data_IF_786882132273
#
_entry.id   IF_786882132273
#
_cell.length_a   1.000
_cell.length_b   1.000
_cell.length_c   1.000
_cell.angle_alpha   90.00
_cell.angle_beta   90.00
_cell.angle_gamma   90.00
#
_symmetry.space_group_name_H-M   'P 1'
#
loop_
_entity.id
_entity.type
_entity.pdbx_description
1 polymer ?
#
# COMPACT_ATOMS: atom_id res chain seq x y z
N UNK A 1 -1.21 43.46 -28.18
CA UNK A 1 -1.69 41.68 -29.08
C UNK A 1 -0.63 41.07 -28.45
N UNK A 2 -0.21 40.14 -27.42
CA UNK A 2 1.25 39.87 -27.07
C UNK A 2 1.04 37.81 -27.38
N UNK A 3 2.54 37.70 -27.57
CA UNK A 3 2.20 35.88 -27.95
C UNK A 3 2.06 35.56 -26.75
N UNK A 4 1.35 33.91 -27.56
CA UNK A 4 0.99 32.79 -26.91
C UNK A 4 2.27 32.09 -26.54
N UNK A 5 3.52 32.15 -25.88
CA UNK A 5 4.49 31.39 -25.52
C UNK A 5 4.12 30.62 -24.84
N UNK A 6 3.99 29.37 -26.09
CA UNK A 6 3.86 27.54 -25.91
C UNK A 6 4.50 26.69 -25.02
N UNK A 7 4.11 27.02 -23.52
CA UNK A 7 4.89 26.65 -22.43
C UNK A 7 4.69 24.63 -22.53
N UNK A 8 5.14 24.14 -23.12
CA UNK A 8 5.39 22.50 -23.06
C UNK A 8 5.46 22.09 -21.99
N UNK A 9 5.06 22.07 -20.37
CA UNK A 9 5.17 21.52 -19.30
C UNK A 9 4.37 20.27 -19.15
N UNK A 10 5.09 19.12 -18.79
CA UNK A 10 4.69 17.42 -18.73
C UNK A 10 3.07 17.75 -17.90
N UNK A 11 2.76 18.51 -17.43
CA UNK A 11 1.33 18.62 -16.44
C UNK A 11 0.39 18.91 -17.35
N UNK A 12 0.63 19.25 -19.05
CA UNK A 12 -0.37 19.23 -19.68
C UNK A 12 -0.74 17.92 -20.50
N UNK A 13 0.26 17.02 -20.35
CA UNK A 13 0.12 15.72 -20.77
C UNK A 13 -0.65 14.91 -19.85
N UNK A 14 -1.01 15.50 -18.76
CA UNK A 14 -1.79 14.58 -17.85
C UNK A 14 -3.00 15.23 -17.51
N UNK A 15 -4.13 14.93 -18.40
CA UNK A 15 -5.46 15.53 -18.07
C UNK A 15 -5.70 14.76 -16.84
N UNK A 16 -5.96 16.39 -16.43
CA UNK A 16 -7.44 16.88 -15.46
C UNK A 16 -8.52 15.52 -15.29
N UNK A 17 -8.55 15.17 -14.09
CA UNK A 17 -9.54 13.74 -14.08
C UNK A 17 -11.02 14.55 -14.00
N UNK A 18 -11.55 15.06 -14.96
CA UNK A 18 -12.84 15.77 -15.61
C UNK A 18 -13.66 14.80 -15.19
N UNK A 19 -13.90 13.35 -15.27
CA UNK A 19 -14.75 12.14 -15.37
C UNK A 19 -14.61 11.37 -14.53
N UNK A 20 -15.63 11.05 -13.75
CA UNK A 20 -15.37 9.60 -12.46
C UNK A 20 -14.69 8.20 -13.16
N UNK A 21 -14.62 8.01 -14.74
CA UNK A 21 -13.82 6.95 -14.78
C UNK A 21 -12.44 7.02 -14.63
N UNK A 22 -12.20 8.03 -14.65
CA UNK A 22 -10.55 8.65 -14.15
C UNK A 22 -10.56 8.29 -12.86
N UNK A 23 -11.39 8.86 -11.84
CA UNK A 23 -11.20 8.35 -10.40
C UNK A 23 -11.07 6.71 -10.13
N UNK A 24 -11.79 6.04 -10.83
CA UNK A 24 -11.69 4.52 -10.69
C UNK A 24 -10.14 3.98 -11.51
N UNK A 25 -9.71 4.69 -12.43
CA UNK A 25 -8.52 4.18 -12.92
C UNK A 25 -7.48 4.35 -12.69
N UNK A 26 -7.68 5.91 -11.89
CA UNK A 26 -6.34 6.28 -10.85
C UNK A 26 -6.66 5.21 -9.55
N UNK A 27 -7.34 4.93 -8.93
CA UNK A 27 -7.64 4.03 -7.74
C UNK A 27 -7.17 2.72 -8.03
N UNK A 28 -7.59 2.00 -9.11
CA UNK A 28 -7.39 0.98 -9.64
C UNK A 28 -5.59 0.63 -10.04
N UNK A 29 -5.33 1.38 -10.77
CA UNK A 29 -3.48 1.44 -10.72
C UNK A 29 -2.69 1.67 -9.95
N UNK A 30 -3.54 2.65 -8.33
CA UNK A 30 -2.75 2.94 -6.95
C UNK A 30 -2.98 1.53 -6.20
N UNK A 31 -3.55 0.52 -6.44
CA UNK A 31 -3.83 -0.55 -5.51
C UNK A 31 -3.37 -1.54 -6.29
N UNK A 32 -3.10 -1.71 -7.18
CA UNK A 32 -1.88 -2.51 -8.49
C UNK A 32 -0.98 -1.89 -8.35
N UNK A 33 -0.23 -1.30 -7.99
CA UNK A 33 0.97 -0.72 -8.00
C UNK A 33 1.42 -1.04 -6.68
N UNK A 34 0.84 -0.63 -5.97
CA UNK A 34 0.92 -1.33 -4.57
C UNK A 34 1.06 -2.78 -4.12
N UNK A 35 0.39 -3.50 -4.54
CA UNK A 35 0.31 -4.66 -3.98
C UNK A 35 1.67 -5.21 -5.07
N UNK A 36 1.61 -5.27 -6.36
CA UNK A 36 3.08 -5.18 -7.02
C UNK A 36 4.63 -5.09 -5.85
N UNK A 37 4.49 -3.66 -5.80
CA UNK A 37 5.47 -3.19 -4.66
C UNK A 37 5.55 -4.05 -3.76
N UNK A 38 4.46 -4.93 -2.66
CA UNK A 38 4.36 -5.61 -1.95
C UNK A 38 4.90 -7.08 -2.27
N UNK A 39 4.58 -7.41 -3.50
CA UNK A 39 5.35 -8.34 -4.40
C UNK A 39 6.92 -8.43 -4.57
N UNK A 40 7.45 -7.09 -5.05
CA UNK A 40 8.56 -7.27 -4.97
C UNK A 40 9.70 -7.56 -3.54
N UNK A 41 8.52 -6.25 -2.63
CA UNK A 41 9.46 -6.59 -1.14
C UNK A 41 9.32 -7.95 -0.64
N UNK A 42 8.20 -8.58 -0.81
CA UNK A 42 8.36 -10.17 -0.39
C UNK A 42 9.87 -10.72 -0.85
N UNK A 43 10.32 -10.75 -1.73
CA UNK A 43 11.60 -11.42 -2.58
C UNK A 43 12.73 -10.86 -1.50
N UNK A 44 12.92 -9.92 -0.91
CA UNK A 44 13.39 -9.37 0.14
C UNK A 44 13.34 -10.15 1.37
N UNK A 45 14.00 -11.51 1.61
CA UNK A 45 13.52 -12.08 2.93
C UNK A 45 15.03 -12.17 3.19
N UNK A 46 14.85 -12.92 5.13
CA UNK A 46 16.04 -13.09 5.88
C UNK A 46 15.20 -14.79 6.37
N UNK A 47 15.68 -15.73 5.81
CA UNK A 47 15.41 -17.09 6.19
C UNK A 47 15.90 -17.18 7.91
N UNK A 48 15.17 -17.43 8.78
CA UNK A 48 15.20 -17.92 9.83
C UNK A 48 14.97 -19.42 10.60
N UNK A 49 15.86 -19.98 10.80
CA UNK A 49 16.11 -21.20 10.75
C UNK A 49 15.10 -21.99 12.11
N UNK A 50 14.55 -21.20 12.74
CA UNK A 50 12.98 -21.70 13.86
C UNK A 50 12.09 -21.63 13.47
N UNK A 51 11.84 -20.77 12.26
CA UNK A 51 10.34 -20.90 11.61
C UNK A 51 9.95 -21.12 10.40
N UNK A 52 8.90 -21.77 10.01
CA UNK A 52 8.79 -22.01 8.30
C UNK A 52 8.59 -20.46 7.72
N UNK A 53 8.03 -19.48 8.19
CA UNK A 53 8.16 -18.28 7.66
C UNK A 53 8.84 -17.63 7.77
N UNK A 54 9.96 -17.25 6.47
CA UNK A 54 11.33 -16.08 6.72
C UNK A 54 10.35 -14.46 6.92
N UNK A 55 11.60 -13.92 7.29
CA UNK A 55 10.93 -13.06 7.90
C UNK A 55 11.12 -11.38 6.44
N UNK A 56 10.03 -10.93 5.72
CA UNK A 56 10.57 -10.41 4.58
C UNK A 56 10.17 -8.85 4.97
N UNK A 57 10.78 -8.03 3.87
CA UNK A 57 9.78 -6.64 3.30
C UNK A 57 9.03 -6.29 3.11
N UNK A 58 7.76 -7.57 2.79
CA UNK A 58 6.37 -7.24 2.77
C UNK A 58 5.67 -6.51 4.14
N UNK A 59 6.26 -6.43 5.46
CA UNK A 59 5.78 -5.45 6.06
C UNK A 59 5.62 -4.38 5.89
N UNK A 60 7.04 -3.62 5.35
CA UNK A 60 7.10 -2.47 5.19
C UNK A 60 6.40 -1.91 4.22
N UNK A 61 5.94 -2.85 2.95
CA UNK A 61 5.27 -2.40 1.66
C UNK A 61 3.45 -1.98 2.27
N UNK A 62 3.26 -3.18 2.98
CA UNK A 62 1.85 -2.99 3.53
C UNK A 62 1.65 -1.99 4.37
N UNK A 63 2.37 -1.65 5.28
CA UNK A 63 2.63 -0.45 6.16
C UNK A 63 2.74 0.87 5.32
N UNK A 64 3.57 1.30 4.14
CA UNK A 64 3.29 2.13 3.52
C UNK A 64 2.25 2.24 2.43
N UNK A 65 1.84 1.14 1.92
CA UNK A 65 0.29 1.12 1.19
C UNK A 65 -0.83 1.53 2.22
N UNK A 66 -1.14 1.50 3.46
CA UNK A 66 -1.62 1.89 4.37
C UNK A 66 -1.59 3.53 4.67
N UNK A 67 -0.21 3.73 4.81
CA UNK A 67 -0.06 5.47 4.78
C UNK A 67 -0.37 6.50 3.68
N UNK A 68 0.04 5.52 2.62
CA UNK A 68 0.00 6.25 1.20
C UNK A 68 -1.42 6.08 0.45
N UNK A 69 -2.19 5.41 0.64
CA UNK A 69 -3.39 4.91 -0.04
C UNK A 69 -4.85 5.24 0.94
N UNK A 70 -4.42 5.38 2.47
CA UNK A 70 -5.54 5.68 3.19
C UNK A 70 -6.22 4.10 3.45
N UNK A 71 -7.53 4.30 4.48
CA UNK A 71 -7.79 2.77 4.94
C UNK A 71 -8.34 1.92 4.29
N UNK A 72 -9.04 2.56 2.67
CA UNK A 72 -9.12 2.15 2.00
C UNK A 72 -8.90 1.32 1.17
N UNK A 73 -8.08 1.65 0.43
CA UNK A 73 -7.15 1.30 -0.85
C UNK A 73 -6.15 0.75 -0.50
N UNK A 74 -5.72 1.07 1.09
CA UNK A 74 -4.18 0.45 1.61
C UNK A 74 -4.71 -0.97 1.69
N UNK A 75 -5.92 -1.39 2.29
CA UNK A 75 -6.41 -2.45 2.84
C UNK A 75 -7.51 -3.13 1.05
N UNK A 76 -7.53 -2.49 0.15
CA UNK A 76 -7.86 -3.38 -1.15
C UNK A 76 -6.51 -3.49 -1.65
N UNK A 77 -5.35 -2.71 -1.69
CA UNK A 77 -4.15 -3.08 -2.51
C UNK A 77 -3.51 -4.37 -1.59
N UNK A 78 -3.47 -4.66 -0.29
CA UNK A 78 -3.30 -5.95 0.72
C UNK A 78 -3.98 -7.25 -0.01
N UNK A 79 -5.46 -6.83 -0.14
CA UNK A 79 -6.59 -7.76 -0.27
C UNK A 79 -6.13 -8.09 -2.02
N UNK A 80 -5.78 -7.11 -2.76
CA UNK A 80 -5.19 -7.97 -4.29
C UNK A 80 -4.28 -8.68 -4.74
N UNK A 81 -3.31 -8.08 -3.62
CA UNK A 81 -1.66 -8.91 -3.13
C UNK A 81 -1.71 -10.47 -3.21
N UNK A 82 -3.00 -10.61 -1.76
CA UNK A 82 -3.52 -12.04 -1.57
C UNK A 82 -3.89 -12.62 -2.35
N UNK A 83 -4.83 -11.81 -3.13
CA UNK A 83 -5.77 -12.64 -4.11
C UNK A 83 -4.88 -13.11 -5.46
N UNK A 84 -3.96 -12.44 -6.12
CA UNK A 84 -2.88 -12.47 -7.08
C UNK A 84 -2.46 -13.72 -6.29
N UNK A 85 -1.60 -13.31 -5.47
CA UNK A 85 -0.91 -14.93 -5.05
C UNK A 85 -1.44 -16.04 -5.09
N UNK A 86 -3.15 -16.06 -4.72
CA UNK A 86 -3.95 -17.13 -4.62
C UNK A 86 -4.21 -18.12 -6.06
N UNK A 87 -4.34 -17.22 -6.80
CA UNK A 87 -4.57 -17.40 -8.32
C UNK A 87 -3.45 -18.12 -9.41
N UNK A 88 -2.12 -18.14 -8.24
CA UNK A 88 -1.05 -18.84 -9.02
C UNK A 88 0.16 -18.22 -9.25
N UNK A 89 0.02 -16.47 -9.23
CA UNK A 89 1.23 -15.97 -9.80
C UNK A 89 2.31 -16.14 -8.61
N UNK A 90 3.66 -15.60 -8.83
CA UNK A 90 4.81 -16.26 -7.96
C UNK A 90 4.76 -15.16 -6.94
N UNK A 91 4.01 -14.20 -6.87
CA UNK A 91 3.91 -12.98 -5.55
C UNK A 91 4.04 -13.19 -4.12
N UNK A 92 4.28 -14.33 -3.55
CA UNK A 92 4.38 -14.70 -2.39
C UNK A 92 6.02 -14.90 -2.27
N UNK A 93 6.66 -14.84 -0.76
CA UNK A 93 7.97 -15.23 -0.53
C UNK A 93 8.59 -16.55 -1.54
N UNK A 94 9.57 -16.29 -1.88
CA UNK A 94 10.03 -18.18 -2.47
C UNK A 94 9.82 -17.97 -4.13
N UNK A 95 8.87 -16.70 -4.46
CA UNK A 95 9.10 -16.83 -5.88
C UNK A 95 7.24 -17.54 -6.13
N UNK A 96 7.00 -17.90 -4.52
CA UNK A 96 5.42 -19.05 -4.67
C UNK A 96 4.45 -18.47 -4.83
N UNK A 97 3.33 -19.17 -5.36
CA UNK A 97 1.66 -18.88 -5.57
C UNK A 97 1.08 -20.15 -5.50
N UNK A 98 -0.15 -19.88 -5.47
CA UNK A 98 -1.29 -21.18 -5.46
C UNK A 98 -2.00 -21.10 -3.99
N UNK A 99 -3.28 -21.39 -3.70
CA UNK A 99 -4.30 -21.94 -2.56
C UNK A 99 -3.60 -22.18 -1.78
N UNK A 100 -2.41 -23.24 -1.68
CA UNK A 100 -1.63 -23.56 -1.28
C UNK A 100 -0.89 -22.59 0.18
N UNK A 101 -0.14 -21.93 -0.52
CA UNK A 101 0.95 -20.80 -0.52
C UNK A 101 0.28 -20.03 -0.03
N UNK A 102 -1.03 -19.42 -0.19
CA UNK A 102 -2.14 -18.50 0.46
C UNK A 102 -2.99 -18.55 1.75
N UNK A 103 -3.20 -20.12 1.91
CA UNK A 103 -4.46 -20.53 2.65
C UNK A 103 -3.44 -21.48 3.89
N UNK A 104 -2.09 -21.70 4.03
CA UNK A 104 -1.36 -22.56 4.38
C UNK A 104 -1.01 -21.58 5.52
N UNK A 105 0.49 -22.02 6.34
CA UNK A 105 1.00 -21.35 7.51
C UNK A 105 0.71 -19.63 7.49
N UNK A 106 1.32 -19.21 6.19
CA UNK A 106 0.78 -17.86 6.10
C UNK A 106 -0.30 -16.64 5.88
N UNK A 107 -1.40 -18.05 5.93
CA UNK A 107 -2.78 -17.24 6.23
C UNK A 107 -3.05 -16.19 6.47
N UNK A 108 -2.26 -16.07 7.66
CA UNK A 108 -2.95 -15.24 9.40
C UNK A 108 -1.29 -14.22 9.05
N UNK A 109 -0.94 -13.86 8.37
CA UNK A 109 -0.27 -12.61 7.89
C UNK A 109 -0.64 -12.08 7.08
N UNK A 110 -1.67 -12.64 5.81
CA UNK A 110 -1.99 -12.54 4.90
C UNK A 110 -3.72 -11.47 5.16
N UNK A 111 -4.31 -12.30 6.18
CA UNK A 111 -5.53 -11.25 6.71
C UNK A 111 -4.23 -10.51 7.43
N UNK A 112 -3.80 -10.49 8.75
CA UNK A 112 -3.09 -9.53 9.24
C UNK A 112 -2.53 -8.19 8.28
N UNK A 113 -2.12 -8.29 7.46
CA UNK A 113 -1.53 -7.00 6.24
C UNK A 113 -3.01 -6.27 5.93
N UNK A 114 -3.89 -6.94 5.94
CA UNK A 114 -4.79 -6.43 5.21
C UNK A 114 -5.43 -5.49 6.76
N UNK A 115 -5.52 -6.25 8.11
CA UNK A 115 -6.05 -5.34 9.03
C UNK A 115 -5.28 -3.92 8.85
N UNK A 116 -3.53 -4.73 9.19
CA UNK A 116 -2.67 -3.23 9.17
C UNK A 116 -2.53 -2.07 8.16
N UNK A 117 -2.80 -2.28 6.99
CA UNK A 117 -2.53 -1.38 6.28
C UNK A 117 -4.03 -0.72 6.46
N UNK A 118 -5.14 -1.18 6.59
CA UNK A 118 -6.09 -0.08 7.10
C UNK A 118 -6.33 1.03 8.53
N UNK A 119 -5.57 -0.09 9.31
CA UNK A 119 -5.66 0.37 10.90
C UNK A 119 -4.28 1.62 10.10
N UNK A 120 -2.96 1.68 9.93
CA UNK A 120 -1.91 2.49 9.39
C UNK A 120 -2.95 3.55 8.17
N UNK A 121 -3.44 3.53 7.53
CA UNK A 121 -4.73 4.21 6.76
C UNK A 121 -5.19 5.04 7.46
N UNK A 122 -6.14 4.25 8.34
CA UNK A 122 -7.17 4.88 9.40
C UNK A 122 -6.64 5.99 9.93
N UNK A 123 -5.33 5.90 11.12
CA UNK A 123 -4.35 6.97 11.00
C UNK A 123 -3.85 7.67 10.54
N UNK A 124 -3.67 7.21 9.80
CA UNK A 124 -2.72 8.30 7.99
C UNK A 124 -4.13 9.46 7.87
N UNK A 125 -5.21 8.62 7.48
CA UNK A 125 -6.39 9.73 7.12
C UNK A 125 -6.78 10.46 8.22
N UNK A 126 -6.90 10.50 9.33
CA UNK A 126 -7.21 11.38 10.58
C UNK A 126 -6.28 12.34 10.64
N UNK A 127 -5.13 12.45 9.90
CA UNK A 127 -4.34 13.67 9.42
C UNK A 127 -3.53 13.70 11.17
N UNK A 128 -3.02 13.11 11.98
CA UNK A 128 -2.15 13.43 12.97
C UNK A 128 -1.23 13.79 12.99
N UNK A 129 -0.30 13.74 11.97
CA UNK A 129 0.86 13.99 11.11
C UNK A 129 0.73 15.44 10.13
N UNK A 130 -0.39 15.70 9.71
CA UNK A 130 -0.32 16.60 8.81
C UNK A 130 -0.56 18.43 9.66
N UNK A 131 -0.69 18.44 10.88
CA UNK A 131 -0.85 20.34 11.29
C UNK A 131 0.15 20.00 12.47
N UNK A 132 1.01 20.66 12.61
CA UNK A 132 1.88 20.63 13.58
C UNK A 132 1.08 21.21 14.92
N UNK A 133 -0.04 21.80 14.59
CA UNK A 133 -0.94 22.81 15.73
C UNK A 133 -2.06 21.73 16.42
N UNK A 134 -2.30 20.42 15.97
CA UNK A 134 -2.62 19.61 16.50
C UNK A 134 -1.79 18.50 17.71
N UNK A 135 -0.70 18.53 17.08
CA UNK A 135 0.42 17.68 17.30
C UNK A 135 0.99 18.42 19.01
N UNK A 136 1.36 19.90 19.04
CA UNK A 136 1.55 20.47 20.21
C UNK A 136 0.86 19.70 21.12
N UNK A 137 -0.29 19.92 21.76
CA UNK A 137 -1.63 19.52 23.01
C UNK A 137 -1.46 18.06 22.97
N UNK A 138 -1.72 17.11 22.10
CA UNK A 138 -1.40 16.02 22.00
C UNK A 138 0.17 15.70 23.02
N UNK A 139 1.13 16.28 22.40
CA UNK A 139 2.59 16.00 23.21
C UNK A 139 2.43 16.60 24.92
N UNK A 140 2.08 17.90 24.83
CA UNK A 140 1.74 17.90 26.33
C UNK A 140 0.95 17.79 27.33
N UNK A 141 -0.37 17.08 26.47
CA UNK A 141 -1.16 16.17 27.35
C UNK A 141 -0.04 14.72 27.98
N UNK A 142 0.68 14.62 26.88
CA UNK A 142 1.32 12.76 26.89
C UNK A 142 2.20 13.18 28.00
N UNK A 143 2.60 14.55 28.06
CA UNK A 143 4.21 14.72 29.49
C UNK A 143 3.70 15.61 30.52
N UNK A 144 2.21 15.25 30.75
CA UNK A 144 1.92 15.29 32.10
C UNK A 144 1.15 14.35 33.35
#
# INVERSE_FOLDING_TARGET
MTNKTSTLVITDIWARPEARTNVFVRNATLVVGFALLTAICAQIRIPLGFTPVPVTGQTFAVLLAGAALGTRLGALSQLTYWVMGLIGLPFYSNATGGWSAGTGATMGYMIGFIFAAAAVGHLAERKHDRQFITSLPAMLLGSA
#
